data_IF_646704447364
#
_entry.id   IF_646704447364
#
_cell.length_a   1.000
_cell.length_b   1.000
_cell.length_c   1.000
_cell.angle_alpha   90.00
_cell.angle_beta   90.00
_cell.angle_gamma   90.00
#
_symmetry.space_group_name_H-M   'P 1'
#
loop_
_entity.id
_entity.type
_entity.pdbx_description
1 polymer ?
#
# COMPACT_ATOMS: atom_id res chain seq x y z
N UNK A 1 1.82 23.05 -2.14
CA UNK A 1 1.29 23.04 -2.88
C UNK A 1 0.87 20.98 -2.96
N UNK A 2 -0.31 21.25 -2.67
CA UNK A 2 -0.66 19.67 -2.83
C UNK A 2 -0.99 19.37 -3.88
N UNK A 3 -0.54 19.97 -5.35
CA UNK A 3 -1.00 19.12 -6.93
C UNK A 3 0.03 18.13 -6.76
N UNK A 4 1.34 17.70 -6.67
CA UNK A 4 2.16 16.41 -7.16
C UNK A 4 1.49 15.72 -6.09
N UNK A 5 1.44 15.18 -4.76
CA UNK A 5 0.68 14.30 -4.29
C UNK A 5 -0.87 14.23 -4.85
N UNK A 6 -1.38 15.23 -5.36
CA UNK A 6 -2.96 14.88 -5.87
C UNK A 6 -2.48 14.10 -6.93
N UNK A 7 -1.90 14.75 -7.60
CA UNK A 7 -1.68 14.15 -9.29
C UNK A 7 -0.87 12.97 -8.98
N UNK A 8 -0.43 12.54 -8.20
CA UNK A 8 -0.05 11.21 -8.15
C UNK A 8 -0.93 10.00 -8.00
N UNK A 9 -1.95 10.87 -6.92
CA UNK A 9 -2.89 10.03 -6.39
C UNK A 9 -4.31 9.88 -7.41
N UNK A 10 -4.37 10.68 -8.15
CA UNK A 10 -5.50 10.61 -9.59
C UNK A 10 -4.82 9.40 -10.30
N UNK A 11 -3.42 10.00 -10.24
CA UNK A 11 -2.35 8.98 -11.52
C UNK A 11 -3.19 7.17 -11.47
N UNK A 12 -2.35 7.06 -9.85
CA UNK A 12 -2.43 5.42 -9.54
C UNK A 12 -3.74 4.98 -8.37
N UNK A 13 -4.82 5.79 -8.32
CA UNK A 13 -5.79 5.16 -7.31
C UNK A 13 -6.32 3.70 -8.23
N UNK A 14 -6.58 3.75 -8.96
CA UNK A 14 -7.27 2.47 -9.05
C UNK A 14 -6.03 1.38 -9.38
N UNK A 15 -4.79 1.08 -9.13
CA UNK A 15 -4.11 0.32 -8.92
C UNK A 15 -4.45 0.28 -7.40
N UNK A 16 -4.23 1.31 -6.45
CA UNK A 16 -4.24 1.42 -5.09
C UNK A 16 -5.95 0.56 -4.55
N UNK A 17 -6.83 1.25 -5.42
CA UNK A 17 -8.27 0.58 -5.09
C UNK A 17 -8.11 -1.21 -5.01
N UNK A 18 -7.56 -1.37 -6.81
CA UNK A 18 -7.54 -2.98 -6.63
C UNK A 18 -6.65 -3.67 -5.49
N UNK A 19 -5.76 -3.30 -5.39
CA UNK A 19 -5.08 -3.80 -3.72
C UNK A 19 -6.01 -3.72 -2.74
N UNK A 20 -6.85 -2.95 -2.18
CA UNK A 20 -8.19 -2.62 -1.61
C UNK A 20 -8.83 -3.60 -1.64
N UNK A 21 -9.30 -4.17 -2.58
CA UNK A 21 -10.23 -4.89 -2.89
C UNK A 21 -9.80 -6.22 -2.95
N UNK A 22 -8.48 -6.69 -3.11
CA UNK A 22 -7.97 -8.06 -3.17
C UNK A 22 -7.50 -8.31 -1.69
N UNK A 23 -6.84 -7.65 -1.36
CA UNK A 23 -6.12 -7.86 -0.19
C UNK A 23 -6.24 -7.22 1.33
N UNK A 24 -7.98 -5.89 1.39
CA UNK A 24 -7.84 -5.25 2.47
C UNK A 24 -7.04 -4.16 3.32
N UNK A 25 -6.14 -4.19 2.05
CA UNK A 25 -4.73 -2.62 2.82
C UNK A 25 -5.67 -1.31 1.92
N UNK A 26 -6.24 -0.42 2.94
CA UNK A 26 -6.55 0.87 2.26
C UNK A 26 -5.92 1.09 1.23
N UNK A 27 -6.79 1.45 0.38
CA UNK A 27 -6.31 2.40 -1.00
C UNK A 27 -5.20 3.60 -0.95
N UNK A 28 -5.69 4.38 0.43
CA UNK A 28 -4.86 5.80 1.22
C UNK A 28 -3.57 5.78 1.13
N UNK A 29 -3.17 4.32 2.30
CA UNK A 29 -2.14 3.63 3.11
C UNK A 29 -1.34 3.64 2.04
N UNK A 30 -1.48 2.51 0.75
CA UNK A 30 -0.93 2.37 -0.25
C UNK A 30 -0.39 3.70 -1.23
N UNK A 31 -1.30 4.33 -1.53
CA UNK A 31 -1.20 5.30 -2.03
C UNK A 31 -0.21 6.85 -0.95
N UNK A 32 -0.59 7.06 0.34
CA UNK A 32 1.00 7.50 1.01
C UNK A 32 1.76 6.80 0.53
N UNK A 33 2.30 5.48 0.90
CA UNK A 33 3.36 5.18 1.05
C UNK A 33 4.14 5.06 -0.43
N UNK A 34 3.50 5.14 -1.50
CA UNK A 34 3.75 5.24 -2.80
C UNK A 34 4.73 6.73 -2.75
N UNK A 35 3.61 7.69 -2.65
CA UNK A 35 4.03 9.37 -2.32
C UNK A 35 5.01 9.42 -1.87
N UNK A 36 5.47 8.56 -0.67
CA UNK A 36 6.55 9.29 -0.01
C UNK A 36 7.30 8.04 -0.22
N UNK A 37 7.52 6.92 -0.51
CA UNK A 37 8.73 6.29 -1.27
C UNK A 37 9.30 6.53 -2.31
N UNK A 38 8.45 6.80 -3.29
CA UNK A 38 8.74 7.20 -4.79
C UNK A 38 9.24 8.71 -5.18
N UNK A 39 8.76 9.59 -4.21
CA UNK A 39 8.87 11.21 -4.09
C UNK A 39 7.76 11.78 -5.32
N UNK A 40 6.32 11.31 -5.36
CA UNK A 40 5.35 11.24 -6.10
C UNK A 40 5.86 10.62 -7.52
N UNK A 41 6.31 9.68 -7.64
CA UNK A 41 7.18 9.24 -9.16
C UNK A 41 8.13 9.62 -9.24
N UNK A 42 9.02 10.56 -8.82
CA UNK A 42 9.77 10.88 -9.49
C UNK A 42 11.19 10.55 -9.18
N UNK A 43 11.61 9.81 -8.26
CA UNK A 43 12.69 9.11 -8.03
C UNK A 43 12.85 8.31 -9.46
N UNK A 44 14.26 7.86 -9.27
CA UNK A 44 14.82 7.02 -10.30
C UNK A 44 14.73 5.92 -10.30
N UNK A 45 14.10 5.03 -9.31
CA UNK A 45 13.88 3.62 -8.47
C UNK A 45 12.32 3.88 -9.30
N UNK A 46 11.69 4.69 -9.25
CA UNK A 46 10.37 4.86 -9.75
C UNK A 46 10.19 4.81 -11.13
N UNK A 47 10.82 5.52 -11.37
CA UNK A 47 11.09 6.04 -13.04
C UNK A 47 11.39 5.10 -13.95
N UNK A 48 12.53 4.42 -13.63
CA UNK A 48 13.67 3.55 -13.89
C UNK A 48 12.97 1.88 -13.94
N UNK A 49 12.91 1.54 -12.88
CA UNK A 49 12.55 0.57 -12.63
C UNK A 49 10.74 -0.37 -12.27
N UNK A 50 10.24 0.71 -12.07
CA UNK A 50 8.58 1.10 -11.82
C UNK A 50 8.27 0.72 -10.58
N UNK A 51 9.62 0.56 -9.48
CA UNK A 51 9.71 0.39 -8.07
C UNK A 51 9.18 1.96 -7.41
N UNK A 52 7.89 2.10 -6.84
CA UNK A 52 7.30 2.88 -6.20
C UNK A 52 7.54 2.83 -4.67
N UNK A 53 7.82 1.63 -4.12
CA UNK A 53 7.97 1.37 -2.66
C UNK A 53 8.86 0.90 -2.17
N UNK A 54 10.34 1.07 -3.32
CA UNK A 54 11.71 0.81 -2.51
C UNK A 54 11.56 -0.56 -2.30
N UNK A 55 11.07 -1.42 -2.51
CA UNK A 55 11.15 -2.78 -2.45
C UNK A 55 12.63 -3.66 -2.44
N UNK A 56 13.32 -3.82 -1.51
CA UNK A 56 14.83 -4.67 -2.16
C UNK A 56 14.26 -6.07 -2.57
N UNK A 57 15.35 -6.35 -3.55
CA UNK A 57 15.58 -7.61 -3.78
C UNK A 57 15.83 -8.65 -3.06
N UNK A 58 14.97 -9.69 -2.67
CA UNK A 58 15.52 -10.89 -1.88
C UNK A 58 16.10 -11.84 -2.55
N UNK A 59 16.69 -13.06 -2.19
CA UNK A 59 17.36 -14.20 -2.51
C UNK A 59 15.80 -14.73 -3.24
N UNK A 60 15.51 -15.37 -2.20
CA UNK A 60 13.70 -15.79 -3.12
C UNK A 60 13.11 -15.06 -4.22
N UNK A 61 12.95 -13.81 -4.55
CA UNK A 61 12.74 -12.92 -5.27
C UNK A 61 13.70 -13.23 -6.80
N UNK A 62 14.76 -13.20 -6.58
CA UNK A 62 15.76 -13.35 -7.90
C UNK A 62 15.84 -15.02 -7.94
N UNK A 63 15.49 -15.93 -7.22
CA UNK A 63 15.63 -17.14 -7.29
C UNK A 63 13.74 -17.42 -8.09
N UNK A 64 13.19 -16.73 -8.33
CA UNK A 64 12.02 -17.11 -8.84
C UNK A 64 11.90 -16.44 -10.61
N UNK A 65 13.24 -15.74 -10.58
CA UNK A 65 13.47 -14.90 -12.22
C UNK A 65 12.56 -13.37 -12.25
N UNK A 66 12.81 -12.93 -10.59
CA UNK A 66 12.72 -11.77 -10.03
C UNK A 66 13.90 -10.75 -10.83
N UNK A 67 13.37 -9.76 -11.53
CA UNK A 67 14.61 -8.66 -12.04
C UNK A 67 14.89 -7.58 -10.89
N UNK A 68 15.91 -7.36 -10.73
CA UNK A 68 16.45 -6.46 -9.76
C UNK A 68 17.53 -5.81 -10.44
N UNK A 69 17.65 -4.37 -10.01
CA UNK A 69 18.56 -3.14 -10.34
C UNK A 69 19.30 -2.80 -9.11
N UNK A 70 20.89 -2.68 -9.38
CA UNK A 70 21.76 -1.47 -8.18
C UNK A 70 21.30 -0.36 -8.04
N UNK A 71 20.89 0.03 -7.07
CA UNK A 71 20.50 1.45 -6.37
C UNK A 71 21.63 2.00 -5.13
N UNK A 72 22.09 3.21 -4.85
CA UNK A 72 22.63 3.35 -3.42
C UNK A 72 21.54 3.79 -2.16
N UNK A 73 21.58 3.12 -1.30
CA UNK A 73 20.29 3.75 -0.41
C UNK A 73 21.66 3.76 1.18
N UNK A 74 20.97 3.09 2.13
CA UNK A 74 22.11 2.44 3.29
C UNK A 74 23.70 2.34 2.97
N UNK A 75 23.98 1.77 2.03
CA UNK A 75 24.74 0.99 1.19
C UNK A 75 24.75 1.10 -0.19
N UNK A 76 26.12 1.12 -0.77
CA UNK A 76 26.15 1.16 -2.22
C UNK A 76 26.22 -0.08 -3.10
N UNK A 77 25.07 -0.29 -4.08
CA UNK A 77 24.94 -1.49 -4.76
C UNK A 77 23.95 -1.93 -4.25
N UNK A 78 23.06 -1.91 -3.59
CA UNK A 78 22.08 -2.46 -2.98
C UNK A 78 20.86 -3.21 -4.11
N UNK A 79 20.38 -4.25 -4.37
CA UNK A 79 19.30 -4.61 -5.28
C UNK A 79 18.13 -4.58 -4.53
N UNK A 80 17.37 -3.71 -5.47
CA UNK A 80 15.94 -3.30 -5.51
C UNK A 80 15.28 -4.22 -6.91
N UNK A 81 14.15 -3.92 -6.29
CA UNK A 81 13.14 -5.27 -7.16
C UNK A 81 13.18 -4.36 -8.93
N UNK A 82 13.00 -4.95 -10.18
CA UNK A 82 12.74 -3.92 -10.72
C UNK A 82 11.47 -4.84 -11.35
N UNK A 83 9.95 -4.53 -12.01
CA UNK A 83 8.83 -4.78 -12.78
C UNK A 83 9.03 -4.14 -14.16
N UNK A 84 8.11 -4.53 -14.65
CA UNK A 84 7.35 -4.88 -16.20
C UNK A 84 6.53 -3.34 -16.49
N UNK A 85 5.85 -3.39 -15.34
CA UNK A 85 5.25 -1.64 -15.21
C UNK A 85 4.65 -1.80 -13.51
N UNK A 86 3.82 -0.35 -13.24
CA UNK A 86 4.00 0.09 -12.29
C UNK A 86 2.67 -0.69 -11.47
N UNK A 87 2.18 -1.14 -11.85
CA UNK A 87 0.70 -2.21 -11.25
C UNK A 87 1.30 -3.47 -10.38
N UNK A 88 2.21 -3.50 -11.32
CA UNK A 88 3.03 -5.08 -10.44
C UNK A 88 3.82 -4.36 -9.56
N UNK A 89 4.28 -3.32 -9.54
CA UNK A 89 5.17 -2.71 -7.88
C UNK A 89 3.39 -2.61 -6.66
N UNK A 90 2.59 -2.10 -7.78
CA UNK A 90 1.20 -2.55 -6.39
C UNK A 90 1.18 -3.47 -6.00
N UNK A 91 1.20 -4.56 -6.91
CA UNK A 91 0.73 -5.99 -6.34
C UNK A 91 1.71 -6.91 -5.35
N UNK A 92 3.09 -6.16 -5.65
CA UNK A 92 4.44 -6.93 -4.43
C UNK A 92 4.26 -6.25 -3.17
N UNK A 93 3.98 -4.53 -3.44
CA UNK A 93 3.84 -4.07 -2.39
C UNK A 93 3.07 -5.11 -1.41
N UNK A 94 1.37 -4.97 -1.81
CA UNK A 94 0.38 -5.63 -1.22
C UNK A 94 0.73 -7.14 -0.88
N UNK A 95 1.64 -8.31 -1.30
CA UNK A 95 2.34 -9.23 -0.88
C UNK A 95 3.19 -9.46 -0.39
N UNK A 96 4.53 -8.53 -0.22
CA UNK A 96 4.99 -8.05 0.80
C UNK A 96 4.39 -7.83 2.15
N UNK A 97 3.48 -6.66 2.22
CA UNK A 97 2.45 -6.60 3.47
C UNK A 97 1.93 -8.01 3.95
N UNK A 98 1.45 -8.57 3.27
CA UNK A 98 0.74 -9.82 3.44
C UNK A 98 1.53 -11.00 3.78
N UNK A 99 2.57 -11.46 3.19
CA UNK A 99 3.30 -12.25 3.31
C UNK A 99 4.35 -12.03 5.05
N UNK A 100 4.92 -11.26 5.49
CA UNK A 100 5.57 -10.73 5.85
C UNK A 100 4.93 -10.80 7.84
N UNK A 101 5.43 -12.29 8.50
CA UNK A 101 4.72 -11.92 9.50
C UNK A 101 4.46 -11.13 10.46
N UNK A 102 5.83 -10.17 10.07
CA UNK A 102 5.31 -8.54 10.93
C UNK A 102 4.19 -7.89 11.05
N UNK A 103 3.90 -7.68 9.64
CA UNK A 103 2.73 -7.01 9.18
C UNK A 103 1.29 -7.50 9.37
N UNK A 104 1.29 -8.69 10.19
CA UNK A 104 0.40 -9.92 10.22
C UNK A 104 -1.10 -9.17 10.94
N UNK A 105 -0.83 -8.48 12.08
CA UNK A 105 -2.15 -8.06 12.94
C UNK A 105 -2.42 -7.17 12.33
N UNK A 106 -1.70 -6.09 11.03
CA UNK A 106 -2.50 -5.04 10.75
C UNK A 106 -3.76 -5.68 9.59
N UNK A 107 -3.76 -6.82 9.38
CA UNK A 107 -4.49 -7.66 8.54
C UNK A 107 -5.93 -7.82 9.15
N UNK A 108 -6.03 -7.52 10.43
CA UNK A 108 -7.32 -7.33 11.51
C UNK A 108 -7.82 -6.44 12.23
N UNK A 109 -7.10 -5.14 11.27
CA UNK A 109 -7.89 -4.06 11.35
C UNK A 109 -8.60 -3.84 9.94
N UNK A 110 -9.78 -2.92 10.51
CA UNK A 110 -10.63 -2.73 8.91
C UNK A 110 -10.12 -1.75 7.80
N UNK A 111 -10.39 -2.59 6.57
CA UNK A 111 -9.82 -1.86 5.42
C UNK A 111 -10.12 -0.32 5.23
N UNK A 112 -10.64 0.50 6.07
CA UNK A 112 -10.93 1.89 5.82
C UNK A 112 -9.99 2.33 6.87
N UNK A 113 -9.49 1.68 8.29
CA UNK A 113 -8.90 2.06 9.26
C UNK A 113 -7.60 2.59 9.09
N UNK A 114 -7.10 3.65 8.43
CA UNK A 114 -5.95 4.24 7.72
C UNK A 114 -4.96 4.06 8.86
N UNK A 115 -5.91 5.05 10.31
CA UNK A 115 -4.85 5.69 10.91
C UNK A 115 -4.53 3.98 11.80
N UNK A 116 -4.92 2.83 12.08
CA UNK A 116 -4.53 2.07 12.09
C UNK A 116 -3.38 1.22 11.52
N UNK A 117 -3.51 1.45 10.31
CA UNK A 117 -2.94 0.76 9.43
C UNK A 117 -1.82 1.45 9.64
N UNK A 118 -1.49 2.88 9.53
CA UNK A 118 -0.21 3.66 9.23
C UNK A 118 1.06 3.17 10.73
N UNK A 119 0.08 3.22 11.67
CA UNK A 119 0.74 2.80 12.96
C UNK A 119 0.87 1.61 12.94
N UNK A 120 0.74 0.39 12.61
CA UNK A 120 1.11 -0.90 12.61
C UNK A 120 2.15 -0.94 11.42
N UNK A 121 1.88 -0.69 10.59
CA UNK A 121 3.27 -0.42 9.70
C UNK A 121 4.46 0.06 9.97
N UNK A 122 4.35 1.52 10.72
CA UNK A 122 5.74 2.04 10.95
C UNK A 122 5.95 0.97 12.24
N UNK A 123 4.88 0.79 13.47
CA UNK A 123 5.66 -0.35 14.49
C UNK A 123 6.33 -1.47 13.84
N UNK A 124 5.90 -1.74 13.08
CA UNK A 124 6.29 -3.42 12.26
C UNK A 124 7.85 -2.98 12.00
N UNK A 125 8.31 -1.60 11.40
CA UNK A 125 9.18 -1.03 11.17
C UNK A 125 10.14 -1.17 9.69
N UNK A 126 8.83 -0.83 8.73
CA UNK A 126 8.75 -0.50 7.72
C UNK A 126 9.68 0.32 6.74
N UNK A 127 9.86 1.38 7.68
CA UNK A 127 11.00 2.75 7.63
C UNK A 127 11.76 2.56 8.89
N UNK A 128 12.81 3.52 8.60
CA UNK A 128 13.44 3.73 10.22
C UNK A 128 13.73 4.70 10.39
N UNK A 129 13.13 5.10 11.67
CA UNK A 129 13.68 6.73 12.18
C UNK A 129 12.14 7.56 11.89
N UNK A 130 12.22 8.85 12.20
CA UNK A 130 11.20 9.52 12.50
C UNK A 130 9.67 9.30 12.80
N UNK A 131 8.90 9.87 12.43
CA UNK A 131 7.36 9.90 12.81
C UNK A 131 6.72 9.19 11.40
N UNK A 132 7.09 8.04 11.00
CA UNK A 132 6.26 7.52 9.39
C UNK A 132 4.73 7.39 9.60
N UNK A 133 4.58 7.10 10.62
CA UNK A 133 3.22 6.73 10.93
C UNK A 133 2.22 8.28 10.40
N UNK A 134 2.77 9.32 11.57
CA UNK A 134 2.20 10.73 11.34
C UNK A 134 2.55 11.30 10.05
N UNK A 135 3.54 10.92 9.55
CA UNK A 135 4.29 11.39 7.88
C UNK A 135 2.97 10.87 6.70
N UNK A 136 2.84 9.78 7.09
CA UNK A 136 1.45 8.61 5.85
C UNK A 136 0.02 9.41 6.38
N UNK A 137 -0.10 9.82 7.38
CA UNK A 137 -1.72 10.34 8.40
C UNK A 137 -1.67 11.64 7.30
N UNK A 138 -0.82 12.50 7.45
CA UNK A 138 -0.24 13.60 7.05
C UNK A 138 -0.31 14.00 5.11
N UNK A 139 -0.04 12.85 4.85
CA UNK A 139 -0.29 12.71 3.18
C UNK A 139 -1.49 12.79 2.92
N UNK A 140 -2.34 11.41 3.71
CA UNK A 140 -3.58 11.08 3.44
C UNK A 140 -4.48 12.36 3.85
N UNK A 141 -4.36 13.15 4.92
CA UNK A 141 -5.29 14.06 5.07
C UNK A 141 -5.01 15.21 4.00
N UNK A 142 -4.30 15.61 4.24
CA UNK A 142 -3.81 16.66 3.35
C UNK A 142 -4.37 16.82 2.08
N UNK A 143 -4.63 15.28 1.62
CA UNK A 143 -4.92 15.40 0.30
C UNK A 143 -6.49 14.72 0.12
N UNK A 144 -6.68 14.34 1.30
CA UNK A 144 -8.03 13.28 0.88
C UNK A 144 -7.92 11.92 0.57
N UNK A 145 -6.84 11.19 0.75
CA UNK A 145 -7.03 10.01 0.07
C UNK A 145 -7.79 9.17 0.83
N UNK A 146 -8.18 9.30 1.72
CA UNK A 146 -9.53 7.91 2.34
C UNK A 146 -10.92 8.11 1.81
N UNK A 147 -10.63 9.52 0.82
CA UNK A 147 -12.41 9.37 0.00
C UNK A 147 -12.24 7.52 -0.74
N UNK A 148 -10.77 7.26 -1.42
CA UNK A 148 -10.95 6.06 -1.99
C UNK A 148 -11.04 4.85 -1.41
N UNK A 149 -10.70 4.87 -0.33
CA UNK A 149 -11.05 3.48 0.67
C UNK A 149 -12.86 3.90 0.89
N UNK A 150 -13.63 4.66 1.12
CA UNK A 150 -14.55 5.08 0.98
C UNK A 150 -15.48 4.05 -0.06
N UNK A 151 -14.56 4.88 -1.16
CA UNK A 151 -15.49 4.53 -2.41
C UNK A 151 -15.18 2.61 -2.70
N UNK A 152 -13.95 2.35 -2.43
CA UNK A 152 -14.35 0.58 -1.91
C UNK A 152 -15.05 -0.09 -0.72
N UNK A 153 -14.79 0.61 0.07
CA UNK A 153 -16.45 0.03 0.87
C UNK A 153 -17.62 0.34 0.40
N UNK A 154 -18.31 1.14 0.21
CA UNK A 154 -19.24 1.49 -0.67
C UNK A 154 -19.80 0.22 -2.30
N UNK A 155 -18.49 -0.18 -2.12
CA UNK A 155 -18.47 -1.05 -3.79
C UNK A 155 -19.03 -2.38 -3.10
N UNK A 156 -17.83 -3.05 -2.44
CA UNK A 156 -18.23 -3.76 -1.70
C UNK A 156 -19.45 -4.06 -0.68
N UNK A 157 -19.92 -3.06 -0.11
CA UNK A 157 -21.56 -3.14 0.43
C UNK A 157 -22.33 -2.97 -0.95
N UNK A 158 -22.24 -2.59 -1.64
CA UNK A 158 -23.48 -2.82 -3.32
C UNK A 158 -23.13 -3.86 -3.58
N UNK A 159 -21.75 -4.31 -3.52
CA UNK A 159 -21.75 -5.54 -4.24
C UNK A 159 -22.40 -6.97 -3.20
N UNK A 160 -22.00 -7.21 -2.36
CA UNK A 160 -22.46 -7.99 -1.06
C UNK A 160 -24.51 -7.69 -0.98
N UNK A 161 -25.15 -6.45 -1.45
CA UNK A 161 -26.47 -6.39 -1.65
C UNK A 161 -27.13 -6.98 -2.85
N UNK A 162 -26.41 -6.74 -3.97
CA UNK A 162 -26.27 -7.19 -5.17
C UNK A 162 -26.64 -8.77 -5.26
N UNK A 163 -25.75 -9.62 -5.11
CA UNK A 163 -26.09 -10.92 -4.80
C UNK A 163 -26.05 -11.30 -3.46
N UNK A 164 -27.23 -10.80 -2.88
CA UNK A 164 -27.76 -11.10 -1.56
C UNK A 164 -26.79 -11.92 -1.24
N UNK A 165 -25.99 -11.43 -0.60
CA UNK A 165 -24.97 -12.01 0.66
C UNK A 165 -25.32 -10.75 1.74
N UNK A 166 -25.67 -12.10 3.01
CA UNK A 166 -25.97 -11.34 4.33
C UNK A 166 -25.33 -10.76 5.10
N UNK A 167 -23.55 -10.98 4.73
CA UNK A 167 -22.55 -10.37 5.29
C UNK A 167 -21.22 -10.08 3.95
N UNK A 168 -20.74 -8.35 4.43
CA UNK A 168 -19.72 -8.82 3.88
C UNK A 168 -18.12 -8.67 3.91
N UNK A 169 -17.60 -8.36 4.00
CA UNK A 169 -15.63 -8.40 4.69
C UNK A 169 -15.69 -7.75 5.60
N UNK A 170 -16.56 -6.36 5.18
CA UNK A 170 -16.52 -5.41 6.61
C UNK A 170 -17.64 -5.62 7.66
N UNK A 171 -18.59 -6.40 7.55
CA UNK A 171 -19.60 -6.79 8.55
C UNK A 171 -19.00 -8.15 9.50
N UNK A 172 -18.22 -8.92 8.20
CA UNK A 172 -17.78 -10.04 9.01
C UNK A 172 -16.57 -10.23 10.24
N UNK A 173 -16.24 -8.96 9.87
CA UNK A 173 -14.88 -8.74 10.65
C UNK A 173 -15.52 -7.93 11.87
N UNK A 174 -16.58 -6.95 11.93
CA UNK A 174 -17.20 -6.20 12.67
C UNK A 174 -17.96 -7.34 13.78
N UNK A 175 -18.11 -8.94 13.15
CA UNK A 175 -19.00 -9.64 14.19
C UNK A 175 -17.76 -10.46 14.77
N UNK A 176 -16.67 -10.30 13.99
CA UNK A 176 -15.32 -11.25 14.98
C UNK A 176 -15.17 -10.10 16.05
N UNK A 177 -14.73 -9.37 15.69
CA UNK A 177 -14.73 -8.35 17.17
C UNK A 177 -15.24 -8.39 18.02
N UNK A 178 -16.59 -8.47 17.63
CA UNK A 178 -17.69 -8.48 18.59
C UNK A 178 -17.89 -9.97 19.57
N UNK A 179 -17.20 -10.48 19.39
CA UNK A 179 -16.95 -11.91 19.82
C UNK A 179 -15.47 -12.46 20.38
#
# INVERSE_FOLDING_TARGET
MAGKNKEYADKYAEYAMEQMRRYGIPASVTLAQGILESSNGQSELARKENNHFGIKATQSWIAEGGRYSLYSDDKPNEKFCSYDNVGDSYEHHSRFLKENSRYAECFNLRPDDYKGWTEGIAKAGYATGGNYAGTLQKIIEQNGLDKYDRQVMQEMAALGKQFGLESNPLQEKEKAEAY
#
